data_IF_645153404254
#
_entry.id   IF_645153404254
#
_cell.length_a   1.000
_cell.length_b   1.000
_cell.length_c   1.000
_cell.angle_alpha   90.00
_cell.angle_beta   90.00
_cell.angle_gamma   90.00
#
_symmetry.space_group_name_H-M   'P 1'
#
loop_
_entity.id
_entity.type
_entity.pdbx_description
1 polymer ?
#
# COMPACT_ATOMS: atom_id res chain seq x y z
N UNK A 1 32.24 -37.21 -42.63
CA UNK A 1 33.19 -37.14 -41.62
C UNK A 1 34.34 -36.50 -41.27
N UNK A 2 34.13 -35.49 -40.58
CA UNK A 2 35.04 -34.95 -39.54
C UNK A 2 34.56 -33.49 -38.97
N UNK A 3 34.62 -33.41 -37.63
CA UNK A 3 34.15 -32.77 -36.72
C UNK A 3 35.69 -31.60 -36.19
N UNK A 4 35.11 -30.57 -36.69
CA UNK A 4 36.40 -29.75 -36.40
C UNK A 4 36.00 -29.07 -34.50
N UNK A 5 36.44 -29.84 -33.55
CA UNK A 5 36.55 -28.95 -32.08
C UNK A 5 37.08 -27.61 -32.07
N UNK A 6 36.71 -27.02 -31.69
CA UNK A 6 37.19 -25.42 -31.02
C UNK A 6 37.11 -25.55 -29.48
N UNK A 7 37.90 -25.57 -28.69
CA UNK A 7 38.54 -25.65 -27.34
C UNK A 7 38.57 -24.28 -27.12
N UNK A 8 37.48 -23.66 -26.31
CA UNK A 8 37.85 -22.30 -25.55
C UNK A 8 37.94 -22.61 -24.33
N UNK A 9 39.47 -22.25 -24.00
CA UNK A 9 40.45 -22.06 -22.53
C UNK A 9 40.22 -21.04 -22.22
N UNK A 10 38.76 -20.23 -21.21
CA UNK A 10 38.90 -18.80 -20.45
C UNK A 10 39.70 -19.60 -18.95
N UNK A 11 41.01 -18.35 -18.80
CA UNK A 11 41.26 -18.33 -17.66
C UNK A 11 40.91 -17.14 -17.04
N UNK A 12 40.60 -18.70 -15.40
CA UNK A 12 39.97 -17.75 -14.32
C UNK A 12 41.31 -16.93 -13.84
N UNK A 13 41.43 -15.59 -13.40
CA UNK A 13 41.62 -14.77 -13.02
C UNK A 13 41.22 -14.63 -11.30
N UNK A 14 41.86 -14.89 -10.04
CA UNK A 14 41.42 -15.27 -9.18
C UNK A 14 41.74 -13.57 -8.61
N UNK A 15 40.63 -13.10 -8.25
CA UNK A 15 41.01 -11.75 -7.26
C UNK A 15 41.00 -11.83 -5.36
N UNK A 16 41.83 -11.62 -5.23
CA UNK A 16 42.18 -12.05 -4.05
C UNK A 16 41.62 -10.63 -2.86
N UNK A 17 40.50 -10.58 -2.64
CA UNK A 17 39.96 -9.76 -1.96
C UNK A 17 40.53 -9.36 0.08
N UNK A 18 41.15 -9.23 0.07
CA UNK A 18 41.61 -8.68 1.28
C UNK A 18 41.15 -8.12 2.52
N UNK A 19 40.01 -8.58 3.15
CA UNK A 19 38.63 -7.82 3.95
C UNK A 19 39.56 -7.52 5.50
N UNK A 20 39.65 -6.49 5.70
CA UNK A 20 40.22 -5.13 6.46
C UNK A 20 38.92 -5.37 7.55
N UNK A 21 39.39 -5.85 8.69
CA UNK A 21 38.06 -5.85 9.99
C UNK A 21 38.47 -5.26 11.02
N UNK A 22 37.88 -3.69 10.84
CA UNK A 22 37.68 -2.90 12.03
C UNK A 22 36.38 -3.32 12.44
N UNK A 23 37.31 -4.20 14.10
CA UNK A 23 36.26 -4.41 14.93
C UNK A 23 35.92 -2.87 15.93
N UNK A 24 34.43 -2.47 15.20
CA UNK A 24 34.30 -1.34 16.30
C UNK A 24 33.77 -2.06 17.60
N UNK A 25 33.78 -1.74 19.23
CA UNK A 25 33.57 -1.81 20.23
C UNK A 25 32.50 -1.20 20.38
N UNK A 26 31.21 -1.39 19.86
CA UNK A 26 29.83 -0.44 20.56
C UNK A 26 29.52 -0.69 21.48
N UNK A 27 29.36 0.48 22.03
CA UNK A 27 28.96 0.19 23.90
C UNK A 27 27.14 0.26 23.89
N UNK A 28 26.83 -0.99 24.76
CA UNK A 28 25.75 -0.90 25.15
C UNK A 28 24.59 0.03 24.98
N UNK A 29 23.56 0.60 24.26
CA UNK A 29 23.01 1.70 24.95
C UNK A 29 21.91 0.93 25.50
N UNK A 30 21.60 1.84 26.32
CA UNK A 30 20.38 1.55 27.86
C UNK A 30 19.01 1.54 26.81
N UNK A 31 18.01 0.58 26.66
CA UNK A 31 17.12 0.31 26.27
C UNK A 31 16.14 1.46 27.97
N UNK A 32 15.51 2.37 27.02
CA UNK A 32 14.78 2.97 28.03
C UNK A 32 13.61 2.04 28.21
N UNK A 33 12.75 1.52 29.00
CA UNK A 33 11.44 0.55 29.19
C UNK A 33 10.51 1.77 28.03
N UNK A 34 10.22 1.01 26.99
CA UNK A 34 9.16 1.41 26.08
C UNK A 34 7.55 0.84 27.03
N UNK A 35 6.84 1.58 27.32
CA UNK A 35 5.73 1.48 28.31
C UNK A 35 4.96 1.36 27.32
N UNK A 36 3.98 0.14 27.37
CA UNK A 36 2.74 0.18 27.12
C UNK A 36 1.84 1.34 26.74
N UNK A 37 1.16 1.59 25.35
CA UNK A 37 0.43 2.65 25.45
C UNK A 37 -0.34 2.93 26.38
N UNK A 38 -0.53 4.14 27.59
CA UNK A 38 -1.80 4.52 28.19
C UNK A 38 -3.18 4.77 27.38
N UNK A 39 -3.91 4.55 27.97
CA UNK A 39 -5.61 4.41 27.70
C UNK A 39 -5.49 5.76 27.94
N UNK A 40 -6.63 6.19 26.57
CA UNK A 40 -7.08 7.42 26.29
C UNK A 40 -6.88 8.41 27.27
N UNK A 41 -6.40 10.05 27.71
CA UNK A 41 -6.30 10.94 28.42
C UNK A 41 -7.89 11.29 28.62
N UNK A 42 -8.28 11.06 29.75
CA UNK A 42 -9.51 11.91 30.04
C UNK A 42 -9.46 13.19 29.81
N UNK A 43 -10.02 14.11 28.75
CA UNK A 43 -9.95 15.53 28.66
C UNK A 43 -10.62 16.07 29.43
N UNK A 44 -10.09 17.02 30.39
CA UNK A 44 -11.46 17.87 31.49
C UNK A 44 -11.18 19.11 30.39
N UNK A 45 -11.93 19.63 29.97
CA UNK A 45 -12.47 20.77 29.62
C UNK A 45 -12.82 21.84 29.89
N UNK A 46 -11.42 22.98 29.81
CA UNK A 46 -11.42 23.92 30.42
C UNK A 46 -11.72 25.35 29.93
N UNK A 47 -12.68 26.28 29.66
CA UNK A 47 -13.72 26.51 28.56
C UNK A 47 -13.06 28.06 28.46
N UNK A 48 -12.03 28.22 27.08
CA UNK A 48 -11.90 29.06 26.27
C UNK A 48 -12.91 28.77 25.03
N UNK A 49 -13.55 29.94 24.58
CA UNK A 49 -14.52 29.92 23.49
C UNK A 49 -13.21 29.88 22.17
N UNK A 50 -12.15 28.86 22.30
CA UNK A 50 -11.92 29.12 20.75
C UNK A 50 -13.00 28.90 19.29
N UNK A 51 -12.55 29.58 18.42
CA UNK A 51 -13.49 29.38 17.30
C UNK A 51 -13.81 28.03 17.43
N UNK A 52 -14.66 27.13 17.28
CA UNK A 52 -14.89 25.87 16.67
C UNK A 52 -14.15 25.39 15.71
N UNK A 53 -12.95 24.88 15.20
CA UNK A 53 -12.59 24.31 14.55
C UNK A 53 -13.55 23.28 13.73
N UNK A 54 -13.47 22.77 12.70
CA UNK A 54 -14.17 22.04 12.25
C UNK A 54 -12.99 20.65 12.67
N UNK A 55 -13.08 19.68 14.04
CA UNK A 55 -11.89 18.78 14.09
C UNK A 55 -12.21 17.28 13.13
N UNK A 56 -11.35 16.48 12.26
CA UNK A 56 -11.76 15.94 12.11
C UNK A 56 -11.03 14.50 12.59
N UNK A 57 -11.49 13.49 12.70
CA UNK A 57 -11.11 12.10 13.05
C UNK A 57 -9.91 11.05 12.22
N UNK A 58 -8.77 10.88 12.58
CA UNK A 58 -8.12 10.18 11.56
C UNK A 58 -7.90 8.63 12.52
N UNK A 59 -8.37 7.50 11.61
CA UNK A 59 -8.32 6.02 12.17
C UNK A 59 -7.72 5.30 11.47
N UNK A 60 -6.72 4.05 12.06
CA UNK A 60 -5.90 3.21 11.33
C UNK A 60 -6.14 1.84 11.95
N UNK A 61 -5.91 1.34 11.33
CA UNK A 61 -6.32 -0.46 11.57
C UNK A 61 -5.22 -1.85 10.34
N UNK A 62 -4.90 -2.27 11.52
CA UNK A 62 -3.75 -3.12 11.14
C UNK A 62 -4.79 -4.56 11.21
N UNK A 63 -4.87 -5.94 10.57
CA UNK A 63 -5.27 -7.22 9.94
C UNK A 63 -4.59 -7.96 9.23
N UNK A 64 -4.98 -8.89 9.50
CA UNK A 64 -4.46 -10.28 8.95
C UNK A 64 -3.89 -11.36 9.45
N UNK A 65 -3.21 -12.00 8.73
CA UNK A 65 -2.30 -13.41 9.97
C UNK A 65 -1.15 -13.23 9.99
N UNK A 66 -0.12 -12.30 9.93
CA UNK A 66 1.00 -11.77 10.10
C UNK A 66 1.62 -11.90 11.57
N UNK A 67 2.31 -12.81 11.87
CA UNK A 67 2.74 -13.08 13.24
C UNK A 67 3.80 -12.17 13.72
N UNK A 68 4.34 -11.87 13.08
CA UNK A 68 5.59 -10.58 13.53
C UNK A 68 4.91 -9.39 13.98
N UNK A 69 5.68 -8.47 14.52
CA UNK A 69 5.71 -7.44 14.95
C UNK A 69 6.09 -6.30 13.80
N UNK A 70 5.32 -4.92 14.28
CA UNK A 70 4.79 -3.95 13.37
C UNK A 70 5.52 -2.61 14.21
N UNK A 71 5.90 -1.65 13.76
CA UNK A 71 6.44 -0.74 13.95
C UNK A 71 5.41 0.23 13.18
N UNK A 72 4.33 1.07 13.59
CA UNK A 72 3.73 1.80 12.65
C UNK A 72 4.08 3.80 12.77
N UNK A 73 4.04 4.16 12.18
CA UNK A 73 4.51 5.62 12.02
C UNK A 73 3.40 6.30 10.92
N UNK A 74 3.71 7.73 11.48
CA UNK A 74 2.06 8.23 11.03
C UNK A 74 2.30 9.43 10.69
N UNK A 75 2.20 10.32 9.17
CA UNK A 75 2.58 10.88 8.36
C UNK A 75 1.26 12.64 8.86
N UNK A 76 1.63 13.46 8.90
CA UNK A 76 0.62 14.78 8.78
C UNK A 76 1.71 15.96 8.23
N UNK A 77 0.57 16.62 7.44
CA UNK A 77 1.47 18.06 6.91
C UNK A 77 0.84 19.01 7.31
N UNK A 78 1.34 20.22 8.39
CA UNK A 78 0.89 21.73 8.53
C UNK A 78 1.59 21.84 9.56
N UNK A 79 2.31 21.16 9.97
CA UNK A 79 3.27 21.62 11.64
C UNK A 79 2.36 21.45 12.50
N UNK A 80 1.48 20.07 12.71
CA UNK A 80 0.53 19.11 13.35
C UNK A 80 2.05 18.32 13.88
N UNK A 81 2.09 18.01 14.86
CA UNK A 81 3.17 16.80 15.18
C UNK A 81 2.64 15.25 15.60
N UNK A 82 2.02 14.81 14.35
CA UNK A 82 1.91 13.02 14.44
C UNK A 82 1.97 12.57 15.85
N UNK A 83 1.33 11.69 16.20
CA UNK A 83 1.81 10.94 17.01
C UNK A 83 3.26 10.04 16.97
N UNK A 84 3.97 10.11 18.22
CA UNK A 84 5.56 9.57 18.40
C UNK A 84 4.86 7.96 17.77
N UNK A 85 5.87 7.45 17.00
CA UNK A 85 6.00 5.93 16.53
C UNK A 85 5.60 4.94 17.66
N UNK A 86 4.70 4.19 17.32
CA UNK A 86 4.16 2.92 18.04
C UNK A 86 4.85 1.76 17.44
N UNK A 87 5.40 1.16 18.59
CA UNK A 87 6.73 0.30 17.98
C UNK A 87 6.18 -0.80 18.51
N UNK A 88 6.66 -2.04 17.51
CA UNK A 88 6.41 -3.77 17.97
C UNK A 88 4.85 -3.90 18.50
N UNK A 89 3.96 -3.35 17.47
CA UNK A 89 2.47 -3.62 17.55
C UNK A 89 2.06 -5.00 16.99
N UNK A 90 1.51 -5.77 17.80
CA UNK A 90 0.95 -7.19 17.15
C UNK A 90 -0.74 -7.17 16.46
N UNK A 91 -1.07 -7.66 15.53
CA UNK A 91 -2.49 -8.01 14.66
C UNK A 91 -3.10 -8.82 15.59
N UNK A 92 -4.11 -7.90 16.15
CA UNK A 92 -5.09 -7.08 15.37
C UNK A 92 -4.94 -5.91 15.99
N UNK A 93 -4.52 -4.50 14.99
CA UNK A 93 -4.12 -3.72 16.04
C UNK A 93 -5.11 -1.78 15.74
N UNK A 94 -5.55 -1.71 16.33
CA UNK A 94 -6.61 -0.20 16.37
C UNK A 94 -5.97 1.48 16.70
N UNK A 95 -5.68 2.27 15.95
CA UNK A 95 -5.52 3.69 16.47
C UNK A 95 -6.43 4.55 15.84
N UNK A 96 -6.81 5.64 16.99
CA UNK A 96 -7.42 6.97 16.52
C UNK A 96 -7.12 8.54 17.33
N UNK A 97 -6.70 9.80 16.24
CA UNK A 97 -6.77 10.75 16.90
C UNK A 97 -7.30 11.62 15.83
N UNK A 98 -7.16 13.16 16.93
CA UNK A 98 -8.15 14.49 15.89
C UNK A 98 -6.81 14.86 15.02
N UNK A 99 -7.32 15.22 14.34
CA UNK A 99 -6.48 16.39 13.69
C UNK A 99 -6.80 17.78 13.05
N UNK A 100 -6.18 18.61 13.38
CA UNK A 100 -6.79 19.97 13.23
C UNK A 100 -7.31 19.95 11.58
N UNK A 101 -8.43 21.13 11.76
CA UNK A 101 -9.11 21.39 10.64
C UNK A 101 -7.48 22.01 9.27
N UNK A 102 -6.75 22.69 9.90
CA UNK A 102 -6.31 22.84 8.68
C UNK A 102 -4.71 22.03 7.87
N UNK A 103 -5.11 20.95 8.49
CA UNK A 103 -4.18 19.43 8.29
C UNK A 103 -4.57 19.33 6.67
N UNK A 104 -3.62 19.42 5.60
CA UNK A 104 -3.60 19.12 4.53
C UNK A 104 -3.28 17.97 4.06
N UNK A 105 -3.15 17.02 4.60
CA UNK A 105 -2.36 16.03 4.12
C UNK A 105 -2.60 14.68 5.31
N UNK A 106 -3.07 13.73 4.90
CA UNK A 106 -2.76 12.37 6.00
C UNK A 106 -2.04 11.30 5.25
N UNK A 107 -1.43 10.46 6.33
CA UNK A 107 -0.51 9.33 5.86
C UNK A 107 0.38 8.39 6.92
N UNK A 108 1.17 7.59 6.64
CA UNK A 108 1.89 6.37 7.10
C UNK A 108 2.47 4.99 6.70
N UNK A 109 2.86 4.20 7.30
CA UNK A 109 3.39 2.99 7.15
C UNK A 109 3.77 2.21 8.52
N UNK A 110 2.93 0.99 7.97
CA UNK A 110 3.65 -0.09 9.26
C UNK A 110 5.01 -1.05 8.76
N UNK A 111 5.57 -1.13 9.55
CA UNK A 111 7.06 -1.89 9.06
C UNK A 111 7.43 -3.24 10.43
N UNK A 112 7.29 -3.78 9.52
CA UNK A 112 8.12 -5.47 10.33
C UNK A 112 9.00 -6.05 9.76
N UNK A 113 10.00 -4.85 10.07
CA UNK A 113 11.95 -5.09 9.78
C UNK A 113 12.22 -5.92 11.16
N UNK A 114 11.53 -6.80 11.85
CA UNK A 114 12.09 -7.86 12.93
C UNK A 114 12.14 -9.17 12.31
N UNK A 115 11.91 -9.67 11.03
CA UNK A 115 12.06 -11.28 10.55
C UNK A 115 11.29 -11.70 11.57
N UNK A 116 10.53 -11.92 12.16
CA UNK A 116 9.56 -12.46 12.93
C UNK A 116 8.25 -12.67 12.38
N UNK A 117 7.62 -12.33 11.23
CA UNK A 117 6.93 -12.41 10.31
C UNK A 117 7.57 -14.35 9.96
N UNK A 118 6.18 -15.28 9.33
CA UNK A 118 6.66 -16.25 8.22
C UNK A 118 6.60 -15.81 6.53
N UNK A 119 7.46 -16.02 5.78
CA UNK A 119 7.03 -16.21 4.85
C UNK A 119 5.43 -16.65 3.91
N UNK A 120 5.14 -16.16 3.47
CA UNK A 120 3.89 -15.74 2.90
C UNK A 120 2.77 -15.24 4.07
N UNK A 121 3.07 -14.91 4.93
CA UNK A 121 2.16 -14.36 5.82
C UNK A 121 1.82 -13.38 4.73
N UNK A 122 0.11 -12.65 5.41
CA UNK A 122 -0.10 -11.58 4.92
C UNK A 122 -0.65 -10.30 5.77
N UNK A 123 -0.39 -9.12 5.73
CA UNK A 123 -1.14 -8.16 6.56
C UNK A 123 -1.76 -7.10 5.70
N UNK A 124 -2.86 -6.13 6.43
CA UNK A 124 -3.54 -5.09 5.73
C UNK A 124 -3.34 -4.01 6.84
N UNK A 125 -3.06 -3.02 6.76
CA UNK A 125 -3.04 -0.97 7.10
C UNK A 125 -4.37 -0.11 6.23
N UNK A 126 -4.81 -0.17 6.84
CA UNK A 126 -6.65 0.61 6.35
C UNK A 126 -6.33 1.86 7.15
N UNK A 127 -6.61 3.14 6.56
CA UNK A 127 -6.48 4.38 6.80
C UNK A 127 -7.99 4.93 6.61
N UNK A 128 -8.96 5.62 8.18
CA UNK A 128 -9.69 6.12 7.86
C UNK A 128 -10.08 7.55 8.47
N UNK A 129 -10.79 7.99 7.33
CA UNK A 129 -11.35 9.89 7.92
C UNK A 129 -12.78 9.87 8.14
N UNK A 130 -12.76 10.25 9.30
CA UNK A 130 -14.41 10.57 9.68
C UNK A 130 -15.12 8.91 9.89
N UNK A 131 -14.64 7.96 10.40
CA UNK A 131 -15.10 6.97 10.14
C UNK A 131 -15.47 6.00 8.15
N UNK A 132 -15.01 6.78 7.43
CA UNK A 132 -14.43 6.10 6.57
C UNK A 132 -13.30 5.99 5.60
N UNK A 133 -13.27 4.60 5.16
CA UNK A 133 -12.64 4.00 4.65
C UNK A 133 -11.70 4.89 3.62
N UNK A 134 -10.45 5.51 3.59
CA UNK A 134 -9.58 6.30 2.74
C UNK A 134 -8.74 4.93 1.62
N UNK A 135 -7.98 4.50 2.24
CA UNK A 135 -7.23 3.47 1.58
C UNK A 135 -6.66 2.16 2.24
N UNK A 136 -6.29 0.87 2.14
CA UNK A 136 -6.17 -0.24 2.71
C UNK A 136 -5.20 -0.42 1.66
N UNK A 137 -3.74 -1.15 2.18
CA UNK A 137 -2.83 -1.53 1.92
C UNK A 137 -2.32 -3.06 2.26
N UNK A 138 -2.29 -3.82 1.04
CA UNK A 138 -2.65 -5.40 1.79
C UNK A 138 -0.56 -6.07 0.92
N UNK A 139 -0.24 -6.34 1.84
CA UNK A 139 0.60 -6.99 1.37
C UNK A 139 1.02 -8.32 2.18
N UNK A 140 2.39 -9.15 1.17
CA UNK A 140 2.96 -10.28 1.76
C UNK A 140 4.14 -10.51 2.60
N UNK A 141 4.33 -10.96 3.35
CA UNK A 141 6.03 -10.89 4.00
C UNK A 141 6.89 -11.65 2.49
N UNK A 142 8.25 -11.44 2.64
CA UNK A 142 8.95 -12.04 1.77
C UNK A 142 9.34 -13.64 2.65
N UNK A 143 10.69 -14.12 1.94
CA UNK A 143 11.25 -15.19 2.00
C UNK A 143 11.89 -15.40 3.72
N UNK A 144 12.29 -14.04 3.88
CA UNK A 144 13.26 -13.58 5.73
C UNK A 144 12.05 -12.93 6.65
N UNK A 145 10.49 -13.08 6.08
CA UNK A 145 9.87 -12.87 6.82
C UNK A 145 9.54 -10.97 7.28
N UNK A 146 9.59 -10.46 6.30
CA UNK A 146 9.88 -8.64 6.63
C UNK A 146 8.51 -8.35 5.57
N UNK A 147 7.91 -7.74 5.98
CA UNK A 147 6.55 -6.79 5.27
C UNK A 147 6.58 -5.37 5.78
N UNK A 148 6.25 -4.33 4.40
CA UNK A 148 6.13 -2.93 4.95
C UNK A 148 4.71 -2.43 3.73
N UNK A 149 4.24 -2.06 4.83
CA UNK A 149 2.53 -1.46 4.29
C UNK A 149 2.69 -0.05 4.67
N UNK A 150 3.25 0.31 3.24
CA UNK A 150 3.14 1.83 2.88
C UNK A 150 2.07 2.68 2.68
N UNK A 151 1.00 3.65 3.46
CA UNK A 151 0.10 3.93 2.91
C UNK A 151 0.35 5.42 1.93
N UNK A 152 -0.03 5.55 1.25
CA UNK A 152 0.06 6.82 0.73
C UNK A 152 0.22 8.31 0.81
N UNK A 153 0.34 9.10 0.94
CA UNK A 153 -0.16 10.72 1.64
C UNK A 153 -1.53 10.61 0.66
N UNK A 154 -2.32 10.80 1.44
CA UNK A 154 -3.86 11.47 1.42
C UNK A 154 -3.64 12.98 1.36
N UNK A 155 -3.96 13.67 0.40
CA UNK A 155 -4.21 15.03 0.47
C UNK A 155 -5.65 15.40 0.73
N UNK A 156 -6.02 16.21 1.60
CA UNK A 156 -7.68 16.75 1.97
C UNK A 156 -7.83 17.59 1.38
N UNK A 157 -7.48 18.35 0.65
CA UNK A 157 -7.69 19.34 -0.57
C UNK A 157 -8.71 18.69 -1.54
N UNK A 158 -7.95 17.83 -2.08
CA UNK A 158 -8.75 16.93 -2.89
C UNK A 158 -9.69 15.71 -2.54
N UNK A 159 -10.25 15.69 -0.92
CA UNK A 159 -11.31 14.90 -0.55
C UNK A 159 -12.36 15.14 -1.49
N UNK A 160 -12.62 14.11 -2.36
CA UNK A 160 -14.04 13.90 -3.23
C UNK A 160 -14.81 12.69 -2.18
N UNK A 161 -14.63 12.63 -0.54
CA UNK A 161 -15.49 11.43 0.10
C UNK A 161 -16.81 12.33 -0.32
N UNK A 162 -17.09 13.70 0.10
CA UNK A 162 -18.60 14.06 -0.50
C UNK A 162 -19.06 13.95 -1.71
N UNK A 163 -18.55 13.51 -2.56
CA UNK A 163 -19.02 13.34 -3.97
C UNK A 163 -19.30 12.20 -4.13
N UNK A 164 -21.57 12.09 -4.56
CA UNK A 164 -22.26 11.01 -4.85
C UNK A 164 -22.01 10.88 -6.28
N UNK A 165 -22.42 9.40 -6.64
CA UNK A 165 -23.03 9.36 -7.72
C UNK A 165 -24.88 9.12 -7.81
N UNK A 166 -25.09 9.75 -9.30
CA UNK A 166 -26.34 9.25 -9.14
C UNK A 166 -27.32 8.14 -8.83
N UNK A 167 -28.42 8.31 -8.40
CA UNK A 167 -29.71 7.23 -8.07
C UNK A 167 -28.72 5.97 -9.33
N UNK A 168 -29.17 6.64 -10.45
CA UNK A 168 -29.13 5.60 -11.80
C UNK A 168 -28.12 4.71 -11.86
N UNK A 169 -26.58 4.92 -11.02
CA UNK A 169 -25.41 4.64 -11.36
C UNK A 169 -25.04 3.84 -10.22
N UNK A 170 -26.55 3.90 -8.93
CA UNK A 170 -26.07 2.91 -8.51
C UNK A 170 -26.27 1.09 -8.16
N UNK A 171 -25.34 0.35 -7.84
CA UNK A 171 -25.50 -1.35 -8.14
C UNK A 171 -25.82 -1.60 -9.78
N UNK A 172 -24.75 -0.70 -10.42
CA UNK A 172 -23.81 -1.22 -11.57
C UNK A 172 -22.74 -2.09 -11.24
N UNK A 173 -22.63 -3.31 -12.00
CA UNK A 173 -21.13 -4.30 -11.50
C UNK A 173 -20.23 -3.26 -12.00
N UNK A 174 -19.02 -3.32 -11.71
CA UNK A 174 -17.81 -2.80 -12.24
C UNK A 174 -16.50 -4.38 -11.53
N UNK A 175 -15.95 -4.07 -13.13
CA UNK A 175 -15.00 -5.17 -13.08
C UNK A 175 -13.76 -4.79 -13.51
N UNK A 176 -12.91 -4.81 -12.68
CA UNK A 176 -11.08 -4.85 -12.73
C UNK A 176 -11.06 -6.33 -13.52
N UNK A 177 -10.10 -6.49 -14.61
CA UNK A 177 -9.15 -7.48 -15.30
C UNK A 177 -7.81 -6.87 -15.81
N UNK A 178 -7.08 -8.01 -15.09
CA UNK A 178 -5.87 -7.89 -15.01
C UNK A 178 -5.16 -9.28 -15.83
N UNK A 179 -4.58 -9.52 -16.90
CA UNK A 179 -4.59 -10.71 -17.87
C UNK A 179 -3.20 -10.74 -18.25
N UNK A 180 -2.50 -11.44 -18.89
CA UNK A 180 -0.85 -11.87 -19.85
C UNK A 180 -0.50 -12.44 -19.86
N UNK A 181 0.90 -12.55 -20.18
CA UNK A 181 2.36 -13.54 -19.58
C UNK A 181 3.40 -13.13 -19.04
N UNK A 182 3.00 -11.88 -18.17
CA UNK A 182 4.02 -11.48 -17.59
C UNK A 182 4.08 -12.09 -16.24
N UNK A 183 5.99 -12.61 -15.64
CA UNK A 183 5.78 -13.68 -15.10
C UNK A 183 6.29 -13.13 -13.71
N UNK A 184 6.63 -11.91 -13.08
CA UNK A 184 6.91 -11.03 -12.40
C UNK A 184 6.01 -11.06 -11.26
N UNK A 185 6.31 -9.90 -10.42
CA UNK A 185 5.68 -9.01 -9.49
C UNK A 185 4.48 -8.13 -9.64
N UNK A 186 3.63 -7.77 -9.59
CA UNK A 186 2.59 -6.82 -9.86
C UNK A 186 1.88 -6.33 -8.48
N UNK A 187 2.23 -4.65 -8.14
CA UNK A 187 1.67 -4.10 -7.28
C UNK A 187 0.08 -3.44 -7.71
N UNK A 188 -0.71 -3.87 -7.59
CA UNK A 188 -2.00 -2.97 -7.96
C UNK A 188 -2.57 -2.51 -6.84
N UNK A 189 -3.16 -0.54 -7.60
CA UNK A 189 -4.28 0.21 -6.49
C UNK A 189 -5.14 0.28 -7.37
N UNK A 190 -6.54 0.06 -6.71
CA UNK A 190 -7.72 0.16 -7.22
C UNK A 190 -8.72 0.94 -6.37
N UNK A 191 -9.48 1.50 -7.30
CA UNK A 191 -11.02 1.77 -6.20
C UNK A 191 -12.08 0.46 -5.78
N UNK A 192 -12.61 0.53 -4.31
CA UNK A 192 -13.61 0.02 -4.62
C UNK A 192 -14.81 0.62 -3.85
N UNK A 193 -16.04 -0.15 -3.79
CA UNK A 193 -17.29 0.29 -3.82
C UNK A 193 -17.90 1.39 -3.05
N UNK A 194 -17.04 1.31 -1.70
CA UNK A 194 -16.95 2.79 -1.03
C UNK A 194 -16.14 3.82 -1.54
N UNK A 195 -15.49 4.18 -2.58
CA UNK A 195 -14.78 5.20 -2.89
C UNK A 195 -13.47 4.92 -2.54
N UNK A 196 -12.81 4.02 -1.60
CA UNK A 196 -11.89 3.74 -1.13
C UNK A 196 -10.73 3.27 -2.36
N UNK A 197 -9.38 3.17 -1.32
CA UNK A 197 -8.44 2.18 -2.50
C UNK A 197 -7.79 1.29 -1.48
N UNK A 198 -7.79 0.15 -2.77
CA UNK A 198 -6.72 -0.93 -2.34
C UNK A 198 -6.07 -1.33 -2.95
N UNK A 199 -4.69 -1.44 -2.27
CA UNK A 199 -3.40 -1.95 -2.98
C UNK A 199 -3.26 -3.25 -2.67
N UNK A 200 -2.94 -4.22 -3.67
CA UNK A 200 -2.55 -5.59 -3.67
C UNK A 200 -1.40 -6.14 -4.65
N UNK A 201 -0.44 -6.99 -3.76
CA UNK A 201 0.44 -7.56 -4.32
C UNK A 201 -0.16 -9.22 -5.15
N UNK A 202 -0.05 -8.73 -6.97
CA UNK A 202 -0.22 -10.20 -7.33
C UNK A 202 1.05 -10.73 -7.86
N UNK A 203 0.88 -12.30 -7.61
CA UNK A 203 1.99 -12.94 -8.04
C UNK A 203 1.59 -14.27 -9.21
N UNK A 204 0.54 -14.07 -9.81
CA UNK A 204 -0.40 -14.89 -10.95
C UNK A 204 -1.26 -14.35 -11.51
N UNK A 205 -1.11 -14.61 -12.83
CA UNK A 205 -2.30 -13.85 -13.76
C UNK A 205 -3.02 -15.45 -14.60
N UNK A 206 -4.55 -14.90 -15.01
CA UNK A 206 -5.19 -13.86 -14.45
C UNK A 206 -5.85 -13.62 -13.57
N UNK A 207 -5.75 -12.15 -12.98
CA UNK A 207 -6.39 -11.37 -11.98
C UNK A 207 -7.79 -10.79 -12.00
N UNK A 208 -8.61 -10.70 -10.97
CA UNK A 208 -9.84 -10.18 -11.34
C UNK A 208 -10.79 -9.61 -10.26
N UNK A 209 -11.29 -8.73 -10.42
CA UNK A 209 -11.99 -8.15 -9.21
C UNK A 209 -13.53 -7.24 -9.31
N UNK A 210 -14.91 -7.55 -8.87
CA UNK A 210 -15.82 -6.98 -8.78
C UNK A 210 -16.37 -7.33 -7.64
N UNK A 211 -17.17 -5.34 -8.07
CA UNK A 211 -18.08 -4.65 -7.10
C UNK A 211 -19.22 -4.48 -7.22
N UNK A 212 -20.22 -3.84 -6.90
CA UNK A 212 -21.23 -3.04 -7.18
C UNK A 212 -21.38 -1.46 -6.77
N UNK A 213 -21.55 -0.36 -7.64
CA UNK A 213 -21.45 0.53 -7.16
C UNK A 213 -22.33 0.94 -6.00
N UNK A 214 -21.54 1.93 -5.46
CA UNK A 214 -22.45 2.56 -3.65
C UNK A 214 -22.64 4.15 -4.54
N UNK A 215 -23.09 4.80 -4.03
CA UNK A 215 -23.28 6.05 -3.30
C UNK A 215 -22.09 7.00 -3.37
N UNK A 216 -20.77 6.02 -3.34
CA UNK A 216 -19.71 6.71 -2.42
C UNK A 216 -18.56 6.15 -3.98
N UNK A 217 -19.28 5.65 -5.32
CA UNK A 217 -18.53 5.61 -6.54
C UNK A 217 -18.47 6.11 -7.42
N UNK A 218 -17.57 7.44 -7.15
CA UNK A 218 -17.96 8.73 -8.03
C UNK A 218 -16.32 8.09 -9.31
N UNK A 219 -15.36 7.23 -8.82
CA UNK A 219 -14.48 7.14 -9.36
C UNK A 219 -13.86 5.83 -9.90
N UNK A 220 -13.53 5.28 -10.95
CA UNK A 220 -13.33 3.78 -10.94
C UNK A 220 -11.71 3.68 -11.35
N UNK A 221 -10.44 3.21 -11.00
CA UNK A 221 -9.24 3.72 -11.47
C UNK A 221 -8.57 2.33 -10.79
N UNK A 222 -7.90 2.10 -11.82
CA UNK A 222 -6.83 0.82 -11.31
C UNK A 222 -5.37 0.63 -11.52
N UNK A 223 -4.19 1.41 -11.06
CA UNK A 223 -3.02 1.60 -11.19
C UNK A 223 -1.80 0.49 -11.04
N UNK A 224 -1.21 -0.08 -11.55
CA UNK A 224 -0.11 -0.94 -11.27
C UNK A 224 1.45 -0.85 -12.27
N UNK A 225 1.84 -1.23 -10.66
CA UNK A 225 3.69 -1.28 -11.19
C UNK A 225 3.90 -2.84 -10.83
N UNK A 226 4.32 -3.19 -11.99
CA UNK A 226 4.85 -4.48 -12.10
C UNK A 226 7.15 -4.36 -12.22
N UNK A 227 7.62 -5.38 -11.52
CA UNK A 227 8.65 -5.73 -11.00
C UNK A 227 8.94 -7.06 -11.92
N UNK A 228 10.27 -7.30 -11.66
CA UNK A 228 10.85 -8.79 -11.91
C UNK A 228 10.39 -9.83 -13.03
N UNK A 229 10.08 -8.76 -14.22
CA UNK A 229 9.47 -9.70 -15.60
C UNK A 229 10.76 -9.81 -16.86
N UNK A 230 10.33 -10.48 -17.42
CA UNK A 230 11.13 -10.55 -18.69
C UNK A 230 10.95 -9.39 -19.49
N UNK A 231 11.76 -8.65 -20.31
CA UNK A 231 11.79 -8.07 -21.98
C UNK A 231 10.42 -8.52 -22.58
N UNK A 232 9.31 -8.04 -23.04
CA UNK A 232 8.42 -8.16 -23.99
C UNK A 232 7.39 -9.01 -23.60
N UNK A 233 7.13 -9.43 -21.90
CA UNK A 233 5.85 -9.69 -21.28
C UNK A 233 5.01 -8.69 -21.44
N UNK A 234 3.72 -9.44 -21.51
CA UNK A 234 2.50 -8.16 -21.54
C UNK A 234 1.63 -8.26 -20.82
N UNK A 235 0.87 -7.38 -20.39
CA UNK A 235 -0.68 -7.51 -19.40
C UNK A 235 -1.36 -6.82 -20.54
N UNK A 236 -2.41 -7.31 -19.91
CA UNK A 236 -3.97 -6.37 -20.89
C UNK A 236 -4.81 -6.45 -19.90
N UNK A 237 -5.50 -5.18 -19.75
CA UNK A 237 -6.07 -4.82 -18.69
C UNK A 237 -7.86 -4.42 -19.18
N UNK A 238 -8.81 -4.88 -18.70
CA UNK A 238 -10.00 -4.23 -18.83
C UNK A 238 -10.71 -3.61 -17.59
N UNK A 239 -11.51 -2.55 -17.99
CA UNK A 239 -12.82 -2.48 -17.26
C UNK A 239 -13.25 -2.58 -17.64
N UNK A 240 -14.82 -3.14 -17.00
CA UNK A 240 -16.18 -3.42 -17.00
C UNK A 240 -16.73 -2.44 -16.15
N UNK A 241 -18.12 -2.44 -16.79
CA UNK A 241 -19.37 -1.76 -16.20
C UNK A 241 -20.41 -2.45 -17.02
N UNK A 242 -21.09 -3.18 -16.23
CA UNK A 242 -21.87 -4.44 -16.23
C UNK A 242 -21.99 -5.14 -17.43
N UNK A 243 -20.41 -6.09 -17.45
CA UNK A 243 -20.45 -6.74 -18.12
C UNK A 243 -19.69 -5.89 -19.51
N UNK A 244 -20.13 -4.98 -20.04
CA UNK A 244 -19.16 -4.15 -21.28
C UNK A 244 -18.23 -3.35 -20.85
N UNK A 245 -17.29 -4.14 -21.39
CA UNK A 245 -15.42 -3.28 -21.40
C UNK A 245 -16.10 -1.40 -21.93
N UNK A 246 -15.33 -0.81 -20.97
CA UNK A 246 -15.63 0.68 -21.02
C UNK A 246 -14.01 1.49 -21.09
N UNK A 247 -13.07 0.36 -20.79
CA UNK A 247 -11.63 0.75 -21.27
C UNK A 247 -10.68 -0.52 -21.50
N UNK A 248 -9.80 -0.35 -21.47
CA UNK A 248 -8.95 -1.71 -22.11
C UNK A 248 -7.57 -1.19 -22.83
N UNK A 249 -6.37 -1.95 -22.22
CA UNK A 249 -5.16 -1.55 -22.93
C UNK A 249 -4.58 -2.62 -22.72
N UNK A 250 -2.93 -2.69 -23.55
CA UNK A 250 -2.38 -3.43 -23.04
C UNK A 250 -0.62 -2.86 -22.89
N UNK A 251 -0.01 -3.31 -22.39
CA UNK A 251 1.32 -2.55 -21.39
C UNK A 251 2.29 -3.57 -21.66
N UNK A 252 3.84 -3.45 -22.16
CA UNK A 252 4.74 -4.24 -22.02
C UNK A 252 6.06 -3.95 -21.45
N UNK A 253 6.06 -4.84 -20.80
CA UNK A 253 7.65 -5.17 -20.20
C UNK A 253 8.65 -4.30 -20.55
N UNK A 254 9.51 -3.41 -19.87
CA UNK A 254 10.71 -2.42 -20.02
C UNK A 254 12.11 -3.43 -20.03
N UNK A 255 13.04 -3.04 -20.76
CA UNK A 255 14.42 -3.79 -21.19
C UNK A 255 14.85 -4.35 -19.40
N UNK A 256 14.64 -3.87 -18.28
CA UNK A 256 14.36 -4.18 -16.59
C UNK A 256 13.46 -4.80 -16.38
N UNK A 257 12.38 -5.75 -16.57
CA UNK A 257 11.64 -5.93 -16.45
C UNK A 257 10.60 -5.87 -16.26
N UNK A 258 10.57 -4.37 -15.71
CA UNK A 258 9.41 -3.43 -14.72
C UNK A 258 8.32 -3.19 -15.67
N UNK A 259 6.94 -2.92 -15.37
CA UNK A 259 6.04 -2.64 -16.02
C UNK A 259 5.11 -1.85 -15.72
N UNK A 260 4.20 -0.82 -16.28
CA UNK A 260 3.52 0.19 -15.62
C UNK A 260 2.01 -0.08 -15.89
N UNK A 261 0.55 0.09 -15.60
CA UNK A 261 -0.44 0.11 -15.92
C UNK A 261 -1.24 1.59 -15.07
N UNK A 262 -1.66 2.29 -15.80
CA UNK A 262 -2.95 3.30 -15.16
C UNK A 262 -3.67 4.09 -15.78
N UNK A 263 -4.85 3.03 -15.89
CA UNK A 263 -6.33 3.46 -17.03
C UNK A 263 -7.13 3.91 -15.40
N UNK A 264 -7.42 4.85 -15.89
CA UNK A 264 -8.72 5.66 -15.40
C UNK A 264 -10.25 6.08 -15.80
N UNK A 265 -11.15 5.48 -15.00
CA UNK A 265 -12.28 6.19 -15.49
C UNK A 265 -13.14 6.42 -14.50
N UNK A 266 -14.17 7.52 -15.29
CA UNK A 266 -14.88 8.29 -14.25
C UNK A 266 -16.40 7.94 -14.28
N UNK A 267 -16.64 7.23 -13.36
CA UNK A 267 -18.48 6.77 -13.13
C UNK A 267 -19.35 8.24 -13.66
N UNK A 268 -19.30 8.52 -14.48
CA UNK A 268 -19.36 10.40 -14.13
C UNK A 268 -20.46 11.06 -13.40
N UNK A 269 -19.87 12.52 -13.61
CA UNK A 269 -20.57 13.67 -12.59
C UNK A 269 -21.87 14.49 -12.96
N UNK A 270 -23.09 13.56 -13.74
CA UNK A 270 -24.14 14.53 -13.95
C UNK A 270 -25.28 13.70 -13.12
#
# INVERSE_FOLDING_TARGET
MKKINVLLQMAFIGFLLVSVSCSVESEPILTENLQNPVPKPETTAVGGSEPQGIHRSVSYKLSGNFSGKLDVTFLSSDGFTPPNPFLGMEIPWETEYDIPGQTYAIGGYANGLYGDGNPEETASLQMFLDNKLLETVIRTADDDGYITLPLESYSLEYDTSEKTISDSNIGKEITYKVDGDFSGKIILVYKVADGSRENIEINTLPWEYTFETTVNSARVSIYGLGTQGMKNEKIQYSLSLNGTVVDSGNVEAYEDGSISLTPEFFIDFD
#
